data_IF_805027197558
#
_entry.id   IF_805027197558
#
_cell.length_a   1.000
_cell.length_b   1.000
_cell.length_c   1.000
_cell.angle_alpha   90.00
_cell.angle_beta   90.00
_cell.angle_gamma   90.00
#
_symmetry.space_group_name_H-M   'P 1'
#
loop_
_entity.id
_entity.type
_entity.pdbx_description
1 polymer ?
#
# COMPACT_ATOMS: atom_id res chain seq x y z
N UNK A 1 4.51 -31.68 0.06
CA UNK A 1 4.28 -31.73 1.89
C UNK A 1 4.26 -30.29 2.26
N UNK A 2 1.98 -29.97 2.63
CA UNK A 2 1.95 -28.70 3.03
C UNK A 2 2.26 -28.27 4.09
N UNK A 3 3.29 -27.04 4.18
CA UNK A 3 3.18 -26.37 5.07
C UNK A 3 2.45 -26.19 5.95
N UNK A 4 1.78 -26.75 6.96
CA UNK A 4 0.83 -26.26 7.84
C UNK A 4 1.16 -24.56 8.37
N UNK A 5 0.89 -23.80 7.84
CA UNK A 5 0.71 -22.25 8.27
C UNK A 5 0.50 -22.02 9.62
N UNK A 6 0.83 -22.35 10.72
CA UNK A 6 0.24 -21.53 12.01
C UNK A 6 0.08 -20.05 12.15
N UNK A 7 -0.93 -19.60 12.14
CA UNK A 7 -1.41 -18.21 12.62
C UNK A 7 -0.44 -18.20 13.41
N UNK A 8 0.40 -16.81 13.59
CA UNK A 8 1.71 -16.38 13.93
C UNK A 8 0.73 -15.32 14.41
N UNK A 9 1.12 -14.76 16.06
CA UNK A 9 0.54 -13.75 15.88
C UNK A 9 1.44 -12.10 15.27
N UNK A 10 0.24 -11.64 14.88
CA UNK A 10 0.34 -10.19 14.34
C UNK A 10 1.49 -9.35 14.62
N UNK A 11 2.86 -9.59 13.90
CA UNK A 11 4.00 -8.64 14.50
C UNK A 11 3.39 -7.24 13.99
N UNK A 12 3.46 -6.26 15.00
CA UNK A 12 2.84 -4.99 14.51
C UNK A 12 4.13 -3.91 13.96
N UNK A 13 5.46 -4.70 14.10
CA UNK A 13 6.57 -4.20 13.91
C UNK A 13 7.30 -4.51 12.53
N UNK A 14 6.62 -5.63 11.80
CA UNK A 14 6.90 -6.28 10.58
C UNK A 14 5.70 -5.38 9.98
N UNK A 15 4.81 -5.12 10.52
CA UNK A 15 3.34 -4.55 9.43
C UNK A 15 3.98 -3.02 9.14
N UNK A 16 4.93 -2.87 9.93
CA UNK A 16 5.13 -1.10 10.39
C UNK A 16 6.34 -0.64 8.74
N UNK A 17 7.39 -2.15 9.43
CA UNK A 17 8.49 -1.96 8.13
C UNK A 17 8.19 -1.85 7.01
N UNK A 18 6.66 -3.34 6.75
CA UNK A 18 6.36 -3.49 5.18
C UNK A 18 5.38 -2.20 4.49
N UNK A 19 4.91 -1.68 5.65
CA UNK A 19 4.50 -0.56 5.40
C UNK A 19 5.37 0.89 4.37
N UNK A 20 6.35 1.20 5.75
CA UNK A 20 7.55 2.21 4.97
C UNK A 20 7.97 1.59 3.91
N UNK A 21 8.27 0.16 3.78
CA UNK A 21 9.43 -0.34 2.45
C UNK A 21 8.20 0.05 1.33
N UNK A 22 6.53 -0.27 1.25
CA UNK A 22 5.69 0.38 0.48
C UNK A 22 5.63 1.46 -0.18
N UNK A 23 5.44 2.64 1.05
CA UNK A 23 5.89 3.80 0.31
C UNK A 23 6.92 4.60 0.04
N UNK A 24 8.24 3.54 0.54
CA UNK A 24 9.28 3.82 -0.45
C UNK A 24 9.76 3.61 -2.05
N UNK A 25 8.57 2.35 -2.46
CA UNK A 25 8.66 2.05 -3.66
C UNK A 25 7.72 3.11 -4.51
N UNK A 26 6.30 3.37 -3.86
CA UNK A 26 5.98 4.09 -4.37
C UNK A 26 5.97 5.23 -4.76
N UNK A 27 7.21 5.87 -3.82
CA UNK A 27 7.63 7.47 -4.13
C UNK A 27 9.35 7.08 -5.23
N UNK A 28 9.53 6.06 -5.13
CA UNK A 28 10.76 5.91 -5.69
C UNK A 28 10.28 5.61 -7.58
N UNK A 29 9.58 4.78 -7.40
CA UNK A 29 8.89 4.27 -8.73
C UNK A 29 7.85 5.65 -9.54
N UNK A 30 7.32 6.53 -8.56
CA UNK A 30 6.66 7.18 -9.05
C UNK A 30 4.95 6.75 -9.35
N UNK A 31 4.34 5.96 -8.77
CA UNK A 31 3.55 5.49 -9.25
C UNK A 31 2.25 5.64 -9.35
N UNK A 32 2.18 7.07 -8.31
CA UNK A 32 1.17 8.45 -7.91
C UNK A 32 1.03 8.96 -9.39
N UNK A 33 2.10 9.04 -10.67
CA UNK A 33 1.80 9.68 -11.73
C UNK A 33 1.78 8.68 -12.90
N UNK A 34 1.24 7.49 -12.63
CA UNK A 34 1.08 6.57 -13.70
C UNK A 34 -0.30 6.74 -14.08
N UNK A 35 -0.99 6.04 -15.03
CA UNK A 35 -2.17 5.96 -15.73
C UNK A 35 -2.70 4.47 -14.28
N UNK A 36 -4.31 5.05 -13.88
CA UNK A 36 -5.04 4.00 -13.12
C UNK A 36 -4.87 2.46 -13.31
N UNK A 37 -4.91 1.82 -14.60
CA UNK A 37 -4.65 0.91 -15.11
C UNK A 37 -2.96 0.14 -14.50
N UNK A 38 -2.34 0.94 -14.87
CA UNK A 38 -0.31 0.88 -14.49
C UNK A 38 -0.29 0.23 -13.27
N UNK A 39 -1.33 2.02 -12.23
CA UNK A 39 -1.05 1.77 -10.92
C UNK A 39 -1.60 0.53 -10.05
N UNK A 40 -2.69 -0.44 -10.64
CA UNK A 40 -2.96 -1.18 -10.42
C UNK A 40 -2.22 -2.49 -10.47
N UNK A 41 -1.57 -2.66 -11.73
CA UNK A 41 -0.63 -3.61 -12.00
C UNK A 41 0.84 -3.89 -11.50
N UNK A 42 0.60 -2.28 -11.08
CA UNK A 42 2.14 -2.16 -10.19
C UNK A 42 1.99 -2.78 -8.49
N UNK A 43 0.96 -2.24 -8.35
CA UNK A 43 0.01 -2.68 -6.74
C UNK A 43 0.18 -4.10 -6.50
N UNK A 44 -0.72 -4.95 -7.99
CA UNK A 44 -0.98 -6.07 -7.51
C UNK A 44 0.66 -7.38 -7.64
N UNK A 45 1.58 -6.80 -8.19
CA UNK A 45 2.91 -7.19 -8.26
C UNK A 45 3.99 -6.61 -6.84
N UNK A 46 3.45 -5.37 -6.53
CA UNK A 46 4.01 -5.06 -5.27
C UNK A 46 3.66 -5.91 -3.92
N UNK A 47 2.34 -5.91 -3.97
CA UNK A 47 1.15 -6.82 -3.37
C UNK A 47 2.11 -8.14 -2.98
N UNK A 48 2.13 -8.79 -3.83
CA UNK A 48 2.30 -10.27 -4.07
C UNK A 48 4.21 -10.64 -3.53
N UNK A 49 4.98 -9.46 -3.81
CA UNK A 49 6.35 -9.25 -3.18
C UNK A 49 6.60 -9.20 -2.13
N UNK A 50 5.42 -8.28 -1.39
CA UNK A 50 5.45 -7.55 -0.27
C UNK A 50 5.36 -9.19 0.21
N UNK A 51 4.09 -9.43 0.18
CA UNK A 51 3.80 -10.81 0.89
C UNK A 51 4.46 -12.27 0.88
N UNK A 52 5.36 -12.61 -0.49
CA UNK A 52 6.50 -13.05 -0.32
C UNK A 52 7.92 -12.39 0.71
N UNK A 53 8.28 -11.73 0.75
CA UNK A 53 9.01 -11.15 1.16
C UNK A 53 9.12 -11.14 2.68
N UNK A 54 7.40 -11.00 3.29
CA UNK A 54 7.24 -10.71 4.57
C UNK A 54 6.23 -11.79 5.00
N UNK A 55 6.83 -13.59 4.64
CA UNK A 55 5.81 -14.28 5.08
C UNK A 55 5.18 -14.48 6.48
N UNK A 56 5.53 -13.79 7.52
CA UNK A 56 4.80 -13.44 8.96
C UNK A 56 3.91 -12.77 8.48
N UNK A 57 3.45 -11.70 7.54
CA UNK A 57 2.14 -10.82 7.32
C UNK A 57 1.17 -12.12 6.86
N UNK A 58 -0.01 -11.73 8.08
CA UNK A 58 -1.31 -12.68 7.55
C UNK A 58 -2.08 -12.14 6.05
N UNK A 59 -2.57 -12.90 5.62
CA UNK A 59 -3.24 -12.36 4.31
C UNK A 59 -4.15 -10.60 4.07
N UNK A 60 -4.70 -10.97 5.69
CA UNK A 60 -5.06 -9.38 6.56
C UNK A 60 -4.20 -7.93 6.31
N UNK A 61 -3.04 -8.23 6.87
CA UNK A 61 -2.30 -7.56 6.63
C UNK A 61 -1.44 -6.99 5.70
N UNK A 62 -1.32 -7.93 4.69
CA UNK A 62 -1.40 -7.75 3.24
C UNK A 62 -2.50 -7.08 2.53
N UNK A 63 -3.33 -7.51 2.73
CA UNK A 63 -4.56 -6.93 2.33
C UNK A 63 -4.83 -5.35 2.82
N UNK A 64 -4.58 -4.85 4.33
CA UNK A 64 -4.50 -3.47 5.08
C UNK A 64 -3.18 -2.83 4.16
N UNK A 65 -2.04 -3.27 3.90
CA UNK A 65 -0.90 -2.89 2.87
C UNK A 65 -1.39 -2.12 1.52
N UNK A 66 -2.20 -2.92 0.85
CA UNK A 66 -2.80 -2.61 -0.49
C UNK A 66 -3.52 -1.71 -0.35
N UNK A 67 -4.71 -1.52 0.86
CA UNK A 67 -5.42 -0.27 0.88
C UNK A 67 -4.55 0.70 1.40
N UNK A 68 -3.30 0.75 2.22
CA UNK A 68 -3.24 2.07 2.82
C UNK A 68 -2.20 2.66 1.60
N UNK A 69 -1.27 1.41 0.46
CA UNK A 69 -1.29 2.31 -0.27
C UNK A 69 -1.46 2.73 -1.40
N UNK A 70 -2.81 2.50 -1.60
CA UNK A 70 -3.63 2.90 -2.77
C UNK A 70 -4.27 4.45 -2.13
N UNK A 71 -4.71 4.33 -0.63
CA UNK A 71 -5.30 5.84 -0.17
C UNK A 71 -4.34 6.89 -0.06
N UNK A 72 -2.92 6.24 -0.22
CA UNK A 72 -1.77 6.95 -0.22
C UNK A 72 -1.73 7.76 -1.83
N UNK A 73 -2.22 7.10 -2.74
CA UNK A 73 -2.11 7.23 -4.07
C UNK A 73 -3.03 8.49 -4.72
N UNK A 74 -4.18 8.12 -3.83
CA UNK A 74 -5.55 8.91 -3.66
C UNK A 74 -4.53 10.79 -3.52
N UNK A 75 -5.28 11.57 -3.87
CA UNK A 75 -5.00 13.11 -4.03
C UNK A 75 -5.54 13.20 -3.03
N UNK A 76 -4.66 13.89 -2.13
CA UNK A 76 -5.34 13.96 -0.81
C UNK A 76 -6.38 15.30 -1.17
N UNK A 77 -7.82 15.38 -1.21
CA UNK A 77 -8.96 16.42 -2.00
C UNK A 77 -8.74 17.46 -0.48
N UNK A 78 -7.34 18.56 -1.11
CA UNK A 78 -7.70 19.72 -0.31
C UNK A 78 -8.94 20.26 -0.50
N UNK A 79 -10.22 19.79 0.10
CA UNK A 79 -11.25 21.20 0.55
C UNK A 79 -10.42 22.53 0.40
N UNK A 80 -9.66 22.80 -0.89
CA UNK A 80 -9.80 24.28 -0.48
C UNK A 80 -10.63 24.82 -1.16
N UNK A 81 -12.00 25.55 0.20
CA UNK A 81 -13.30 25.81 -0.19
C UNK A 81 -12.34 27.01 -1.08
N UNK A 82 -12.90 26.83 -2.42
CA UNK A 82 -12.78 27.84 -3.54
C UNK A 82 -13.33 29.24 -2.91
N UNK A 83 -13.08 29.71 -1.94
CA UNK A 83 -13.10 31.79 -1.58
C UNK A 83 -13.07 32.18 -2.84
N UNK A 84 -14.78 32.24 -3.06
CA UNK A 84 -15.08 32.98 -4.16
C UNK A 84 -14.65 34.51 -3.92
N UNK A 85 -14.26 34.68 -4.76
CA UNK A 85 -13.54 36.48 -5.01
C UNK A 85 -15.04 36.85 -5.40
N UNK A 86 -15.65 37.55 -4.80
CA UNK A 86 -17.34 38.94 -4.59
C UNK A 86 -16.71 39.84 -4.11
N UNK A 87 -15.96 40.48 -6.21
CA UNK A 87 -16.27 42.09 -6.25
C UNK A 87 -16.46 42.75 -4.91
#
# INVERSE_FOLDING_TARGET
MAQKRTPKPRDPVTLAKARDELYSHILRCGVIQATPEHQKEWFDDTIEYMAERYPSLSDEDVHDLRQLGERYCQPVISNSPTVGATT
#
